data_IF_484654329913
#
_entry.id   IF_484654329913
#
_cell.length_a   1.000
_cell.length_b   1.000
_cell.length_c   1.000
_cell.angle_alpha   90.00
_cell.angle_beta   90.00
_cell.angle_gamma   90.00
#
_symmetry.space_group_name_H-M   'P 1'
#
loop_
_entity.id
_entity.type
_entity.pdbx_description
1 polymer ?
#
# COMPACT_ATOMS: atom_id res chain seq x y z
N UNK A 1 19.41 12.61 1.13
CA UNK A 1 19.10 12.93 2.43
C UNK A 1 18.34 11.17 3.09
N UNK A 2 18.92 11.22 3.89
CA UNK A 2 18.60 9.83 5.11
C UNK A 2 17.61 9.75 5.48
N UNK A 3 16.18 9.42 5.65
CA UNK A 3 15.54 8.97 6.64
C UNK A 3 15.81 7.90 7.75
N UNK A 4 15.65 7.58 8.66
CA UNK A 4 15.33 6.42 9.51
C UNK A 4 14.10 6.04 9.47
N UNK A 5 13.82 4.65 9.90
CA UNK A 5 12.42 3.96 10.23
C UNK A 5 11.92 4.72 11.47
N UNK A 6 10.56 5.33 11.29
CA UNK A 6 10.07 5.98 12.10
C UNK A 6 9.32 5.05 13.17
N UNK A 7 8.68 5.83 14.36
CA UNK A 7 8.21 4.92 15.29
C UNK A 7 6.93 4.76 14.94
N UNK A 8 6.31 5.41 13.55
CA UNK A 8 4.91 5.10 12.97
C UNK A 8 4.22 3.39 13.04
N UNK A 9 3.66 3.13 13.26
CA UNK A 9 2.77 2.22 13.05
C UNK A 9 1.28 2.00 12.30
N UNK A 10 1.68 1.14 11.75
CA UNK A 10 0.51 0.63 10.60
C UNK A 10 -0.42 -0.66 10.89
N UNK A 11 -1.71 -0.17 11.38
CA UNK A 11 -2.33 -1.42 11.27
C UNK A 11 -3.55 -1.51 11.03
N UNK A 12 -4.62 -2.82 10.90
CA UNK A 12 -6.06 -3.12 10.19
C UNK A 12 -6.57 -3.58 11.06
N UNK A 13 -7.99 -3.16 11.42
CA UNK A 13 -9.19 -3.98 12.18
C UNK A 13 -9.48 -5.26 11.71
N UNK A 14 -8.57 -5.48 10.00
CA UNK A 14 -9.21 -6.62 9.34
C UNK A 14 -8.68 -7.64 9.45
N UNK A 15 -6.86 -7.63 9.77
CA UNK A 15 -6.51 -8.52 10.21
C UNK A 15 -4.89 -7.83 10.92
N UNK A 16 -4.32 -8.87 11.65
CA UNK A 16 -2.87 -8.43 12.09
C UNK A 16 -1.81 -8.25 11.64
N UNK A 17 -0.65 -8.25 12.06
CA UNK A 17 0.61 -8.78 11.47
C UNK A 17 0.69 -9.31 11.43
N UNK A 18 1.09 -10.80 9.84
CA UNK A 18 1.51 -11.53 9.70
C UNK A 18 -0.02 -12.21 9.73
N UNK A 19 -1.09 -12.20 10.02
CA UNK A 19 -2.11 -12.89 9.95
C UNK A 19 -2.74 -12.82 8.33
N UNK A 20 -3.32 -13.53 8.18
CA UNK A 20 -4.53 -13.85 7.10
C UNK A 20 -5.28 -12.82 6.77
N UNK A 21 -5.22 -12.34 5.19
CA UNK A 21 -6.07 -11.16 4.79
C UNK A 21 -7.16 -11.87 4.36
N UNK A 22 -8.76 -11.61 5.37
CA UNK A 22 -10.01 -11.73 4.73
C UNK A 22 -9.99 -12.15 3.45
N UNK A 23 -10.46 -12.92 3.01
CA UNK A 23 -11.07 -12.99 1.43
C UNK A 23 -11.81 -11.78 0.73
N UNK A 24 -12.83 -11.37 1.74
CA UNK A 24 -12.84 -10.20 1.11
C UNK A 24 -12.37 -8.89 0.14
N UNK A 25 -11.17 -9.03 0.98
CA UNK A 25 -10.18 -7.94 0.52
C UNK A 25 -9.04 -8.58 -0.69
N UNK A 26 -9.48 -9.73 -0.97
CA UNK A 26 -8.96 -10.63 -2.32
C UNK A 26 -9.92 -10.44 -3.37
N UNK A 27 -9.33 -11.00 -4.49
CA UNK A 27 -9.74 -11.50 -5.72
C UNK A 27 -10.54 -12.89 -5.67
N UNK A 28 -10.88 -13.46 -4.19
CA UNK A 28 -11.97 -14.65 -4.56
C UNK A 28 -12.86 -13.81 -3.70
N UNK A 29 -13.19 -12.75 -3.12
CA UNK A 29 -14.17 -11.92 -2.48
C UNK A 29 -14.61 -10.75 -3.17
N UNK A 30 -14.93 -9.76 -2.38
CA UNK A 30 -15.25 -8.73 -2.84
C UNK A 30 -14.35 -7.58 -3.86
N UNK A 31 -13.00 -8.25 -3.33
CA UNK A 31 -12.01 -7.19 -4.36
C UNK A 31 -12.03 -5.98 -3.85
N UNK A 32 -12.40 -5.58 -2.40
CA UNK A 32 -12.31 -3.81 -2.22
C UNK A 32 -11.15 -3.98 -0.81
N UNK A 33 -10.30 -2.44 -0.57
CA UNK A 33 -9.19 -2.65 0.01
C UNK A 33 -9.17 -2.42 1.14
N UNK A 34 -8.62 -3.00 1.93
CA UNK A 34 -9.03 -3.60 3.68
C UNK A 34 -8.52 -2.35 4.53
N UNK A 35 -9.32 -1.85 5.20
CA UNK A 35 -8.92 -0.20 6.27
C UNK A 35 -7.99 -0.36 7.17
N UNK A 36 -6.84 0.64 7.13
CA UNK A 36 -5.77 1.18 7.64
C UNK A 36 -5.88 1.85 8.48
N UNK A 37 -4.88 1.94 9.64
CA UNK A 37 -5.20 3.10 10.40
C UNK A 37 -3.53 3.23 10.96
N UNK A 38 -3.22 3.94 11.19
CA UNK A 38 -1.54 4.91 11.34
C UNK A 38 -1.43 5.24 12.74
N UNK A 39 -0.55 5.27 13.69
CA UNK A 39 -0.43 5.58 15.05
C UNK A 39 0.83 6.58 14.72
N UNK A 40 1.39 7.16 15.70
CA UNK A 40 2.79 7.83 15.83
C UNK A 40 3.12 8.28 14.44
N UNK A 41 2.91 9.44 13.69
CA UNK A 41 2.62 9.36 12.65
C UNK A 41 4.05 10.76 12.84
N UNK A 42 5.18 10.97 12.20
CA UNK A 42 6.22 11.66 12.29
C UNK A 42 5.76 13.61 12.77
N UNK A 43 6.50 14.07 13.29
CA UNK A 43 5.90 15.46 13.41
C UNK A 43 6.73 16.17 12.11
N UNK A 44 5.27 17.11 11.49
CA UNK A 44 5.72 18.08 10.90
C UNK A 44 4.93 17.00 9.02
N UNK A 45 4.33 15.90 9.16
CA UNK A 45 3.48 14.94 8.25
C UNK A 45 2.75 15.57 8.07
N UNK A 46 2.24 16.09 6.25
CA UNK A 46 1.38 17.12 5.59
C UNK A 46 1.07 16.23 4.52
N UNK A 47 0.86 14.83 4.19
CA UNK A 47 0.40 13.88 3.24
C UNK A 47 0.95 12.41 3.49
N UNK A 48 0.14 11.46 2.92
CA UNK A 48 0.68 10.06 2.67
C UNK A 48 0.30 9.77 1.48
N UNK A 49 0.78 8.52 1.05
CA UNK A 49 1.01 7.97 -0.06
C UNK A 49 0.94 5.98 0.68
N UNK A 50 0.12 5.06 -0.13
CA UNK A 50 -0.16 3.88 0.47
C UNK A 50 0.35 3.31 -0.95
N UNK A 51 1.09 2.05 -0.50
CA UNK A 51 1.33 1.18 -1.75
C UNK A 51 1.08 -0.59 -1.07
N UNK A 52 0.30 -1.44 -1.82
CA UNK A 52 0.53 -2.88 -1.70
C UNK A 52 1.62 -3.46 -2.35
N UNK A 53 2.29 -4.52 -1.89
CA UNK A 53 3.54 -4.71 -2.54
C UNK A 53 3.28 -6.61 -1.95
N UNK A 54 3.19 -7.36 -3.39
CA UNK A 54 3.72 -8.69 -3.19
C UNK A 54 5.47 -8.79 -3.33
N UNK A 55 6.07 -9.26 -2.81
CA UNK A 55 7.53 -9.81 -3.63
C UNK A 55 7.91 -11.03 -3.57
N UNK A 56 6.42 -11.87 -3.55
CA UNK A 56 6.69 -13.00 -3.92
C UNK A 56 5.90 -13.75 -4.97
N UNK A 57 5.50 -13.01 -5.58
CA UNK A 57 5.30 -12.92 -7.04
C UNK A 57 6.73 -12.57 -7.92
N UNK A 58 6.91 -13.70 -8.36
CA UNK A 58 8.37 -13.54 -9.40
C UNK A 58 8.39 -12.84 -10.35
N UNK A 59 7.68 -11.63 -10.83
CA UNK A 59 7.79 -11.03 -12.00
C UNK A 59 8.82 -9.77 -11.47
N UNK A 60 9.20 -9.47 -12.81
CA UNK A 60 9.86 -8.57 -13.10
C UNK A 60 9.41 -7.36 -14.01
N UNK A 61 8.85 -6.20 -13.91
CA UNK A 61 8.06 -5.63 -14.72
C UNK A 61 8.40 -3.83 -14.86
N UNK A 62 9.21 -3.47 -15.74
CA UNK A 62 9.73 -1.76 -15.31
C UNK A 62 10.63 -1.96 -14.42
N UNK A 63 11.16 -3.07 -14.19
CA UNK A 63 12.80 -2.62 -13.18
C UNK A 63 12.12 -3.01 -11.85
N UNK A 64 10.70 -2.83 -11.40
CA UNK A 64 9.93 -3.25 -10.09
C UNK A 64 10.09 -5.26 -9.79
N UNK A 65 10.27 -5.28 -8.58
CA UNK A 65 10.39 -6.86 -8.33
C UNK A 65 8.94 -7.23 -8.11
N UNK A 66 8.46 -8.00 -7.92
CA UNK A 66 7.57 -8.98 -7.61
C UNK A 66 6.24 -8.15 -7.81
N UNK A 67 5.13 -8.02 -7.54
CA UNK A 67 3.58 -7.32 -8.17
C UNK A 67 2.85 -6.21 -7.41
N UNK A 68 2.64 -4.85 -7.74
CA UNK A 68 2.13 -4.14 -7.30
C UNK A 68 0.63 -4.16 -7.28
N UNK A 69 -0.33 -4.08 -6.05
CA UNK A 69 -1.61 -4.47 -5.74
C UNK A 69 -2.20 -3.05 -5.90
N UNK A 70 -2.00 -2.14 -5.25
CA UNK A 70 -2.26 -0.89 -5.01
C UNK A 70 -0.90 0.08 -5.22
N UNK A 71 -2.06 1.30 -5.57
CA UNK A 71 -0.80 2.54 -5.09
C UNK A 71 -1.72 4.10 -5.02
N UNK A 72 -1.82 4.18 -3.92
CA UNK A 72 -3.02 5.99 -3.44
C UNK A 72 -1.73 6.68 -3.35
N UNK A 73 -2.08 7.64 -3.44
CA UNK A 73 -1.52 8.51 -3.31
C UNK A 73 -2.28 10.19 -2.72
N UNK A 74 -1.84 11.44 -2.78
CA UNK A 74 -2.85 12.52 -3.13
C UNK A 74 -3.46 12.50 -1.35
N UNK A 75 -2.88 12.22 -0.35
CA UNK A 75 -3.39 11.95 0.83
C UNK A 75 -3.44 13.14 2.14
N UNK A 76 -4.48 13.59 2.34
CA UNK A 76 -4.37 14.27 3.20
C UNK A 76 -3.26 14.09 4.89
N UNK A 77 -2.70 14.99 5.48
CA UNK A 77 -2.32 14.87 6.53
C UNK A 77 -2.29 14.78 8.02
N UNK A 78 -3.60 15.16 7.92
CA UNK A 78 -4.55 15.35 9.02
C UNK A 78 -5.52 14.20 9.42
N UNK A 79 -5.28 13.02 8.37
CA UNK A 79 -6.50 11.59 8.39
C UNK A 79 -5.50 10.63 9.38
N UNK A 80 -5.88 10.07 10.20
CA UNK A 80 -5.56 8.69 11.13
C UNK A 80 -5.61 7.67 10.12
N UNK A 81 -5.86 7.35 9.01
CA UNK A 81 -6.22 5.74 8.47
C UNK A 81 -7.21 6.09 7.02
N UNK A 82 -7.93 4.79 6.66
CA UNK A 82 -8.79 4.94 5.55
C UNK A 82 -9.71 3.89 5.95
N UNK A 83 -10.87 4.25 5.27
CA UNK A 83 -11.64 3.12 5.67
C UNK A 83 -11.76 2.28 4.44
N UNK A 84 -12.30 0.57 4.65
CA UNK A 84 -12.14 -0.05 3.24
C UNK A 84 -13.06 0.52 2.00
N UNK A 85 -12.82 -0.09 1.25
CA UNK A 85 -12.98 0.55 -0.21
C UNK A 85 -12.56 2.21 -0.33
N UNK A 86 -12.33 2.97 0.53
CA UNK A 86 -11.83 4.51 0.07
C UNK A 86 -11.92 5.10 -0.91
N UNK A 87 -12.94 5.91 -0.78
CA UNK A 87 -12.71 6.77 -1.70
C UNK A 87 -12.00 7.72 -1.88
N UNK A 88 -10.51 7.71 -0.63
CA UNK A 88 -9.83 9.20 -0.75
C UNK A 88 -8.93 8.86 -1.45
N UNK A 89 -8.26 10.14 -1.90
CA UNK A 89 -6.99 10.21 -2.40
C UNK A 89 -7.18 9.72 -4.00
N UNK A 90 -6.50 9.91 -4.92
CA UNK A 90 -5.48 9.59 -6.23
C UNK A 90 -5.15 8.01 -6.46
N UNK A 91 -5.30 7.44 -7.78
CA UNK A 91 -5.16 6.15 -7.77
C UNK A 91 -4.42 6.26 -8.32
N UNK A 92 -3.16 5.07 -8.52
CA UNK A 92 -1.89 5.56 -9.64
C UNK A 92 -2.44 3.81 -10.49
N UNK A 93 -1.72 3.26 -10.78
CA UNK A 93 -1.54 1.96 -11.39
C UNK A 93 -1.00 0.66 -10.96
N UNK A 94 -2.25 -0.25 -10.95
CA UNK A 94 -1.76 -1.53 -10.17
C UNK A 94 -0.47 -2.76 -11.80
N UNK A 95 -0.56 -3.29 -11.24
CA UNK A 95 0.19 -4.33 -12.23
C UNK A 95 -0.81 -5.41 -12.77
N UNK A 96 -2.09 -5.21 -12.34
CA UNK A 96 -3.43 -5.24 -13.15
C UNK A 96 -3.96 -4.54 -14.27
N UNK A 97 -2.92 -4.14 -14.34
CA UNK A 97 -2.48 -2.51 -15.80
C UNK A 97 -4.29 -1.80 -15.56
N UNK A 98 -4.59 -1.87 -13.78
CA UNK A 98 -5.85 -0.75 -13.75
C UNK A 98 -5.38 0.25 -12.56
N UNK A 99 -6.27 1.03 -12.10
CA UNK A 99 -6.41 2.10 -11.26
C UNK A 99 -6.80 1.36 -10.00
N UNK A 100 -6.10 1.56 -8.98
CA UNK A 100 -6.49 1.29 -7.49
C UNK A 100 -5.84 0.54 -7.32
N UNK A 101 -6.96 -0.29 -6.30
CA UNK A 101 -6.65 -1.51 -5.77
C UNK A 101 -7.13 -2.51 -6.73
N UNK A 102 -6.28 -3.77 -6.34
CA UNK A 102 -6.56 -5.27 -6.98
C UNK A 102 -5.77 -6.27 -5.93
N UNK A 103 -7.28 -7.02 -5.60
CA UNK A 103 -6.56 -7.48 -4.00
C UNK A 103 -5.23 -8.99 -4.44
N UNK A 104 -4.84 -9.64 -3.23
CA UNK A 104 -4.28 -10.83 -3.85
C UNK A 104 -4.92 -11.65 -4.10
N UNK A 105 -4.57 -12.64 -5.25
CA UNK A 105 -4.58 -13.57 -6.10
C UNK A 105 -3.28 -14.42 -6.41
N UNK A 106 -3.29 -14.61 -5.40
CA UNK A 106 -1.80 -16.15 -6.08
C UNK A 106 -2.26 -17.52 -6.77
N UNK A 107 -1.16 -17.81 -7.44
CA UNK A 107 -1.72 -19.21 -8.00
C UNK A 107 -2.20 -20.29 -6.88
N UNK A 108 -3.06 -20.93 -7.64
CA UNK A 108 -3.23 -22.20 -6.56
C UNK A 108 -2.53 -22.97 -6.40
N UNK A 109 -2.19 -23.20 -5.27
CA UNK A 109 -0.79 -24.72 -4.82
C UNK A 109 0.31 -23.95 -5.01
N UNK A 110 0.29 -22.58 -4.89
CA UNK A 110 2.13 -21.50 -5.35
C UNK A 110 2.16 -21.57 -3.42
N UNK A 111 1.51 -21.61 -2.74
CA UNK A 111 2.20 -21.41 -1.37
C UNK A 111 1.87 -20.00 -0.47
N UNK A 112 1.79 -19.48 0.34
CA UNK A 112 1.47 -18.51 1.05
C UNK A 112 1.97 -17.35 0.54
N UNK A 113 1.50 -16.06 -0.24
CA UNK A 113 2.07 -15.02 -0.06
C UNK A 113 1.86 -13.83 0.69
N UNK A 114 3.10 -12.78 1.01
CA UNK A 114 3.21 -12.05 1.79
C UNK A 114 3.09 -10.33 1.05
N UNK A 115 1.70 -9.82 1.55
CA UNK A 115 1.60 -8.07 1.16
C UNK A 115 2.00 -7.49 2.22
N UNK A 116 2.59 -6.56 1.52
CA UNK A 116 2.97 -5.16 2.14
C UNK A 116 2.39 -4.45 1.88
N UNK A 117 1.59 -3.64 2.92
CA UNK A 117 0.59 -2.51 3.37
C UNK A 117 2.11 -1.71 3.96
N UNK A 118 2.29 -0.64 2.58
CA UNK A 118 3.18 0.14 3.40
C UNK A 118 2.87 1.95 3.10
N UNK A 119 2.72 2.16 4.24
CA UNK A 119 2.17 3.54 4.59
C UNK A 119 3.49 4.49 4.33
N UNK A 120 3.38 5.85 3.33
CA UNK A 120 4.31 6.67 3.49
C UNK A 120 3.85 7.88 3.93
N UNK A 121 5.13 8.73 5.20
CA UNK A 121 4.76 9.91 5.67
C UNK A 121 5.62 11.18 4.70
N UNK A 122 4.41 11.99 4.41
CA UNK A 122 5.32 12.96 4.03
C UNK A 122 5.61 14.52 4.28
N UNK A 123 6.27 14.82 4.26
CA UNK A 123 6.45 16.39 4.39
C UNK A 123 5.90 17.30 3.76
N UNK A 124 4.90 17.49 2.40
CA UNK A 124 3.95 17.88 1.32
C UNK A 124 2.92 16.84 1.15
N UNK A 125 1.48 17.41 1.23
CA UNK A 125 0.42 16.72 0.23
C UNK A 125 0.85 17.18 -0.83
N UNK A 126 0.91 15.60 -1.77
CA UNK A 126 1.02 15.60 -3.18
C UNK A 126 0.17 16.31 -3.67
N UNK A 127 -0.05 16.77 -5.09
CA UNK A 127 -1.15 16.75 -5.91
C UNK A 127 -0.72 16.35 -7.56
N UNK A 128 -0.28 15.10 -7.43
CA UNK A 128 -0.09 14.16 -8.26
C UNK A 128 -0.95 13.99 -9.46
N UNK A 129 -1.04 13.40 -10.65
CA UNK A 129 -1.89 13.20 -11.73
C UNK A 129 -2.01 11.73 -11.66
N UNK A 130 -3.17 11.29 -11.94
CA UNK A 130 -3.93 10.02 -11.66
C UNK A 130 -3.10 9.24 -12.48
N UNK A 131 -2.97 8.03 -12.60
CA UNK A 131 -2.32 6.71 -13.30
C UNK A 131 -0.67 7.02 -12.97
N UNK A 132 -0.35 6.73 -12.09
CA UNK A 132 1.13 6.80 -11.76
C UNK A 132 1.71 5.43 -11.73
N UNK A 133 2.37 4.76 -12.18
CA UNK A 133 3.39 3.66 -11.67
C UNK A 133 3.79 4.01 -10.51
N UNK A 134 4.11 3.31 -9.60
CA UNK A 134 4.77 3.16 -8.43
C UNK A 134 6.35 3.89 -8.58
N UNK A 135 6.65 3.27 -9.46
CA UNK A 135 8.21 3.90 -9.92
C UNK A 135 8.38 5.72 -9.83
N UNK A 136 7.48 5.53 -11.14
CA UNK A 136 6.62 7.33 -10.96
C UNK A 136 6.30 7.91 -9.53
N UNK A 137 5.80 7.41 -8.58
CA UNK A 137 5.32 7.85 -7.46
C UNK A 137 6.37 7.76 -6.52
N UNK A 138 7.39 7.01 -6.14
CA UNK A 138 7.89 7.12 -5.06
C UNK A 138 9.36 8.40 -5.89
N UNK A 139 9.83 8.40 -6.43
CA UNK A 139 10.46 9.18 -7.41
C UNK A 139 9.83 11.09 -7.00
N UNK A 140 8.73 10.74 -6.92
CA UNK A 140 8.33 12.44 -6.51
C UNK A 140 8.12 12.51 -5.43
N UNK A 141 7.71 11.62 -4.03
CA UNK A 141 7.53 11.22 -2.79
C UNK A 141 9.22 11.45 -1.98
N UNK A 142 9.57 10.07 -2.49
CA UNK A 142 11.41 10.17 -1.93
C UNK A 142 11.91 11.46 -1.34
N UNK A 143 12.12 12.63 -1.82
CA UNK A 143 12.38 13.74 -1.40
C UNK A 143 12.00 14.38 -0.04
N UNK A 144 10.66 13.99 0.09
CA UNK A 144 9.91 14.53 1.13
C UNK A 144 9.35 14.18 2.25
N UNK A 145 10.24 12.04 2.12
CA UNK A 145 9.63 11.20 2.81
C UNK A 145 10.34 11.52 4.50
N UNK A 146 9.30 11.45 5.38
CA UNK A 146 9.49 11.67 7.11
C UNK A 146 9.67 9.93 7.32
N UNK A 147 9.13 8.96 6.71
CA UNK A 147 8.94 8.02 7.81
C UNK A 147 7.59 6.90 6.34
N UNK A 148 8.19 5.83 7.41
CA UNK A 148 7.55 4.64 6.82
C UNK A 148 7.36 3.89 7.47
N UNK A 149 5.98 2.63 7.40
CA UNK A 149 5.45 1.74 8.04
C UNK A 149 4.80 0.82 6.85
N UNK A 150 5.01 -0.98 7.46
CA UNK A 150 4.35 -1.56 6.91
C UNK A 150 3.55 -2.41 7.44
N UNK A 151 2.31 -3.31 6.97
CA UNK A 151 1.15 -4.14 7.83
C UNK A 151 1.54 -4.98 6.67
N UNK A 152 1.82 -5.86 7.22
CA UNK A 152 1.88 -7.97 6.47
C UNK A 152 0.78 -8.27 6.73
N UNK A 153 0.54 -8.46 5.54
CA UNK A 153 -0.41 -9.72 5.64
C UNK A 153 -0.61 -10.95 4.92
N UNK A 154 -1.33 -12.12 4.84
CA UNK A 154 -0.72 -13.24 4.12
C UNK A 154 -2.15 -13.46 3.50
N UNK A 155 -1.97 -14.40 2.25
CA UNK A 155 -3.04 -15.50 1.61
C UNK A 155 -2.63 -16.42 1.08
N UNK A 156 -3.39 -17.31 0.84
CA UNK A 156 -2.78 -18.27 -0.04
C UNK A 156 -3.93 -18.81 -0.94
N UNK A 157 -4.19 -19.71 -2.13
CA UNK A 157 -5.39 -20.37 -2.36
C UNK A 157 -4.33 -21.73 -2.46
N UNK A 158 -5.16 -22.88 -2.21
CA UNK A 158 -5.20 -24.61 -2.33
C UNK A 158 -5.80 -24.98 -3.74
#
# INVERSE_FOLDING_TARGET
MAFALSSMQVTSTAFAQHEAIPARYTGEGDDVSPPLAWHNVPEGTKGFAVICHDPDAPLVKDGSYGFIHWTLYNLPGDIGGLDENTPMGTSGLNDFDKPGYGGPMPPQGHGKHLYYFLVLALAHQTALPEGLSVAELLKEVEPHLLGIDRLVGTYQRD
#
